data_IF_874771456309
#
_entry.id   IF_874771456309
#
_cell.length_a   1.000
_cell.length_b   1.000
_cell.length_c   1.000
_cell.angle_alpha   90.00
_cell.angle_beta   90.00
_cell.angle_gamma   90.00
#
_symmetry.space_group_name_H-M   'P 1'
#
loop_
_entity.id
_entity.type
_entity.pdbx_description
1 polymer ?
#
# COMPACT_ATOMS: atom_id res chain seq x y z
N UNK A 1 17.18 -1.89 -2.57
CA UNK A 1 17.29 -0.72 -2.66
C UNK A 1 18.82 -0.39 -2.16
N UNK A 2 19.40 0.45 -2.12
CA UNK A 2 20.54 1.04 -1.44
C UNK A 2 20.07 1.67 0.07
N UNK A 3 21.23 1.78 1.09
CA UNK A 3 20.41 2.33 2.48
C UNK A 3 20.14 3.95 2.27
N UNK A 4 20.55 4.72 1.30
CA UNK A 4 20.37 5.73 1.32
C UNK A 4 19.09 6.39 0.53
N UNK A 5 18.33 5.08 -0.17
CA UNK A 5 17.15 5.01 -1.36
C UNK A 5 15.80 5.69 -0.14
N UNK A 6 15.36 7.00 -0.95
CA UNK A 6 14.19 7.64 -0.13
C UNK A 6 13.14 6.64 -1.06
N UNK A 7 12.89 5.44 -0.25
CA UNK A 7 11.20 4.60 -0.95
C UNK A 7 11.27 2.90 0.28
N UNK A 8 10.05 2.71 -0.25
CA UNK A 8 10.18 1.20 0.73
C UNK A 8 9.75 0.25 -0.52
N UNK A 9 9.36 -0.62 0.08
CA UNK A 9 8.90 -1.92 -0.82
C UNK A 9 8.62 -3.24 -0.13
N UNK A 10 7.86 -3.57 -0.77
CA UNK A 10 7.58 -5.03 -0.78
C UNK A 10 8.86 -6.35 -1.41
N UNK A 11 8.52 -7.28 -0.50
CA UNK A 11 9.51 -8.43 -1.72
C UNK A 11 8.55 -9.88 -1.99
N UNK A 12 7.86 -9.80 -2.78
CA UNK A 12 6.87 -10.76 -3.42
C UNK A 12 7.86 -12.58 -2.61
N UNK A 13 8.74 -12.62 -3.02
CA UNK A 13 9.48 -13.79 -3.04
C UNK A 13 10.12 -14.30 -1.23
N UNK A 14 10.50 -12.88 -0.55
CA UNK A 14 10.82 -13.06 0.54
C UNK A 14 9.53 -13.26 1.67
N UNK A 15 8.36 -12.49 0.96
CA UNK A 15 7.28 -12.10 1.87
C UNK A 15 7.92 -11.48 3.07
N UNK A 16 8.55 -10.18 2.54
CA UNK A 16 8.85 -9.49 3.71
C UNK A 16 8.44 -7.72 3.23
N UNK A 17 8.52 -6.48 4.14
CA UNK A 17 8.43 -5.39 3.39
C UNK A 17 9.99 -5.25 4.27
N UNK A 18 10.30 -3.90 3.07
CA UNK A 18 11.92 -3.05 3.59
C UNK A 18 11.89 -1.57 3.51
N UNK A 19 12.23 -1.53 4.61
CA UNK A 19 12.57 0.24 4.89
C UNK A 19 13.89 0.95 4.61
N UNK A 20 14.49 1.14 3.45
CA UNK A 20 15.88 1.50 3.49
C UNK A 20 15.99 3.20 4.53
N UNK A 21 17.04 3.12 5.00
CA UNK A 21 17.38 4.25 6.75
C UNK A 21 17.08 5.47 5.87
N UNK A 22 17.40 5.49 4.42
CA UNK A 22 16.91 6.93 3.54
C UNK A 22 15.20 7.51 4.02
N UNK A 23 14.44 6.28 4.18
CA UNK A 23 12.93 6.89 4.22
C UNK A 23 12.62 7.06 5.40
N UNK A 24 13.34 6.62 6.35
CA UNK A 24 12.78 6.97 8.11
C UNK A 24 13.30 8.59 8.28
N UNK A 25 13.04 9.21 7.73
CA UNK A 25 13.49 10.45 7.93
C UNK A 25 12.53 11.78 7.57
N UNK A 26 12.30 13.42 8.29
CA UNK A 26 11.60 14.34 7.90
C UNK A 26 11.38 14.35 6.11
N UNK A 27 10.43 14.41 5.52
CA UNK A 27 8.98 14.93 5.88
C UNK A 27 8.10 13.69 6.38
N UNK A 28 8.80 12.28 6.36
CA UNK A 28 8.14 11.16 6.02
C UNK A 28 8.30 10.10 7.53
N UNK A 29 9.05 10.66 8.45
CA UNK A 29 8.67 9.88 9.55
C UNK A 29 9.72 11.10 10.51
N UNK A 30 9.15 12.36 11.61
CA UNK A 30 10.31 12.82 12.59
C UNK A 30 9.29 12.53 14.29
N UNK A 31 10.21 11.93 14.54
CA UNK A 31 9.93 11.76 16.31
C UNK A 31 9.28 13.17 16.65
N UNK A 32 9.82 14.21 16.22
CA UNK A 32 9.29 15.71 16.89
C UNK A 32 7.72 15.81 16.56
N UNK A 33 6.94 15.39 16.01
CA UNK A 33 5.57 15.08 15.41
C UNK A 33 4.95 14.73 16.19
N UNK A 34 3.59 14.75 16.26
CA UNK A 34 2.52 14.32 16.71
C UNK A 34 2.55 13.02 16.31
N UNK A 35 1.36 11.96 16.91
CA UNK A 35 1.42 10.42 16.27
C UNK A 35 0.65 10.56 14.74
N UNK A 36 -0.45 11.22 14.43
CA UNK A 36 -1.46 11.49 13.24
C UNK A 36 -0.65 12.07 12.44
N UNK A 37 0.29 13.12 12.46
CA UNK A 37 1.45 12.69 10.83
C UNK A 37 2.19 12.05 10.64
N UNK A 38 2.85 11.37 11.10
CA UNK A 38 3.54 9.90 11.39
C UNK A 38 2.49 8.66 10.89
N UNK A 39 1.15 8.41 11.89
CA UNK A 39 0.60 7.67 11.08
C UNK A 39 0.34 7.88 9.72
N UNK A 40 -0.25 9.17 9.19
CA UNK A 40 -0.08 9.23 8.40
C UNK A 40 0.76 9.08 6.24
N UNK A 41 1.79 9.52 7.46
CA UNK A 41 3.02 9.18 6.05
C UNK A 41 3.68 7.99 6.29
N UNK A 42 4.50 7.39 7.26
CA UNK A 42 5.40 6.30 7.77
C UNK A 42 4.20 5.12 7.94
N UNK A 43 3.09 5.20 8.64
CA UNK A 43 2.19 4.52 8.88
C UNK A 43 1.11 3.91 7.84
N UNK A 44 1.48 4.97 7.15
CA UNK A 44 0.38 4.63 5.16
C UNK A 44 1.31 3.45 4.45
N UNK A 45 2.45 4.14 5.04
CA UNK A 45 3.45 3.52 3.55
C UNK A 45 3.68 1.70 4.26
N UNK A 46 3.56 1.76 5.59
CA UNK A 46 3.90 -0.05 6.50
C UNK A 46 2.56 -0.32 5.34
N UNK A 47 1.59 0.16 5.98
CA UNK A 47 0.02 -0.28 5.15
C UNK A 47 0.22 -1.06 3.69
N UNK A 48 0.72 0.05 2.95
CA UNK A 48 0.83 0.37 1.31
C UNK A 48 2.34 -1.30 1.12
N UNK A 49 2.95 -1.20 1.72
CA UNK A 49 4.13 -2.57 1.49
C UNK A 49 3.00 -3.85 2.29
N UNK A 50 2.59 -3.65 2.87
CA UNK A 50 1.79 -4.89 3.49
C UNK A 50 0.96 -5.07 2.60
N UNK A 51 0.17 -4.21 2.11
CA UNK A 51 -1.29 -4.49 1.17
C UNK A 51 -0.65 -5.14 -0.78
N UNK A 52 0.74 -4.56 -0.65
CA UNK A 52 1.52 -5.48 -2.41
C UNK A 52 1.48 -6.58 -2.07
N UNK A 53 1.28 -7.42 -0.90
CA UNK A 53 1.54 -9.16 -1.04
C UNK A 53 0.21 -9.44 -1.03
N UNK A 54 -1.10 -8.61 -1.43
CA UNK A 54 -2.63 -9.16 -1.82
C UNK A 54 -3.15 -8.59 -3.32
N UNK A 55 -2.33 -7.39 -3.79
CA UNK A 55 -2.81 -6.90 -4.74
C UNK A 55 -2.67 -7.58 -5.82
N UNK A 56 -2.38 -7.01 -7.29
CA UNK A 56 -2.54 -7.96 -8.18
C UNK A 56 -1.50 -8.80 -9.14
N UNK A 57 -0.61 -7.90 -8.71
CA UNK A 57 1.12 -8.77 -8.71
C UNK A 57 1.37 -9.92 -7.41
N UNK A 58 1.08 -9.21 -6.30
CA UNK A 58 1.63 -9.79 -5.31
C UNK A 58 1.05 -11.33 -4.74
N UNK A 59 -0.51 -10.96 -5.36
CA UNK A 59 -1.27 -12.37 -4.30
C UNK A 59 -1.27 -13.46 -5.34
N UNK A 60 -0.45 -13.72 -6.39
CA UNK A 60 0.57 -14.66 -7.08
C UNK A 60 1.04 -15.39 -6.54
N UNK A 61 2.02 -14.83 -5.62
CA UNK A 61 2.80 -15.95 -4.82
C UNK A 61 2.06 -16.00 -3.09
N UNK A 62 2.54 -17.15 -2.90
CA UNK A 62 2.30 -17.73 -1.76
C UNK A 62 2.82 -17.46 -0.38
N UNK A 63 2.49 -17.62 0.94
CA UNK A 63 3.29 -17.36 1.91
C UNK A 63 5.00 -17.89 2.49
N UNK A 64 5.30 -18.69 1.28
CA UNK A 64 6.72 -19.04 1.06
C UNK A 64 7.50 -18.24 0.16
N UNK A 65 6.95 -17.60 -0.93
CA UNK A 65 7.07 -16.42 -1.85
C UNK A 65 7.78 -17.50 -3.31
N UNK A 66 6.12 -18.43 -3.31
CA UNK A 66 6.20 -19.19 -4.52
C UNK A 66 5.39 -18.53 -5.67
N UNK A 67 6.00 -18.31 -6.74
CA UNK A 67 4.51 -17.90 -7.63
C UNK A 67 3.82 -19.25 -7.83
N UNK A 68 2.38 -19.09 -7.46
CA UNK A 68 1.78 -20.56 -6.94
C UNK A 68 0.33 -19.78 -6.86
N UNK A 69 -0.61 -19.81 -7.52
CA UNK A 69 -2.30 -20.12 -7.94
C UNK A 69 -2.96 -20.33 -6.30
N UNK A 70 -3.07 -19.86 -5.14
CA UNK A 70 -3.48 -20.28 -4.17
C UNK A 70 -4.51 -20.21 -3.65
N UNK A 71 -5.55 -19.05 -4.42
CA UNK A 71 -6.53 -18.31 -4.37
C UNK A 71 -7.39 -19.21 -4.53
N UNK A 72 -8.35 -18.98 -3.63
CA UNK A 72 -9.94 -20.18 -4.59
C UNK A 72 -10.08 -19.54 -5.64
N UNK A 73 -11.06 -19.85 -6.49
CA UNK A 73 -12.52 -19.81 -7.54
C UNK A 73 -12.81 -18.31 -7.34
N UNK A 74 -13.40 -17.91 -5.84
CA UNK A 74 -14.25 -17.12 -5.06
C UNK A 74 -13.79 -16.16 -5.19
N UNK A 75 -12.36 -16.30 -4.26
CA UNK A 75 -11.58 -15.02 -3.65
C UNK A 75 -10.73 -14.52 -5.20
N UNK A 76 -10.96 -15.29 -5.79
CA UNK A 76 -10.33 -14.50 -7.40
C UNK A 76 -11.08 -13.88 -8.15
N UNK A 77 -12.47 -14.21 -8.15
CA UNK A 77 -14.13 -13.52 -8.55
C UNK A 77 -14.16 -11.96 -7.89
N UNK A 78 -14.01 -12.40 -6.54
CA UNK A 78 -14.10 -11.10 -5.77
C UNK A 78 -13.06 -10.22 -5.66
N UNK A 79 -11.77 -10.49 -5.57
CA UNK A 79 -11.08 -9.62 -5.81
C UNK A 79 -11.49 -8.88 -7.34
N UNK A 80 -11.37 -9.53 -7.83
CA UNK A 80 -11.24 -9.11 -9.33
C UNK A 80 -12.35 -8.38 -9.52
N UNK A 81 -13.72 -8.01 -9.30
CA UNK A 81 -14.79 -7.44 -9.01
C UNK A 81 -14.83 -6.35 -8.56
N UNK A 82 -13.61 -6.19 -7.33
CA UNK A 82 -13.88 -5.11 -6.44
C UNK A 82 -12.44 -4.50 -6.97
N UNK A 83 -11.27 -4.86 -7.27
CA UNK A 83 -9.65 -3.99 -8.04
C UNK A 83 -10.85 -3.51 -9.75
N UNK A 84 -11.87 -4.05 -10.05
CA UNK A 84 -12.53 -3.41 -11.36
C UNK A 84 -13.18 -2.18 -10.75
N UNK A 85 -13.60 -2.24 -10.08
CA UNK A 85 -14.24 -0.76 -9.31
C UNK A 85 -12.94 0.39 -9.29
N UNK A 86 -11.73 0.00 -8.29
CA UNK A 86 -10.73 1.15 -8.51
C UNK A 86 -10.45 1.07 -10.15
N UNK A 87 -9.81 0.31 -10.42
CA UNK A 87 -9.49 1.03 -12.11
C UNK A 87 -10.38 1.69 -12.83
N UNK A 88 -11.37 1.98 -13.08
CA UNK A 88 -12.37 2.14 -13.49
C UNK A 88 -12.03 3.62 -13.24
N UNK A 89 -12.63 3.81 -11.78
CA UNK A 89 -12.23 5.08 -11.17
C UNK A 89 -11.27 5.91 -11.48
N UNK A 90 -9.98 5.42 -11.32
CA UNK A 90 -8.77 6.07 -11.64
C UNK A 90 -8.63 6.10 -13.19
N UNK A 91 -9.35 5.80 -13.73
CA UNK A 91 -9.31 6.08 -15.29
C UNK A 91 -10.16 6.74 -16.10
N UNK A 92 -10.86 7.56 -15.05
CA UNK A 92 -11.18 8.60 -14.80
C UNK A 92 -10.54 10.18 -14.81
N UNK A 93 -9.83 10.09 -13.99
CA UNK A 93 -8.58 10.83 -13.41
C UNK A 93 -8.27 11.87 -15.56
N UNK A 94 -8.00 12.72 -15.12
CA UNK A 94 -6.99 13.49 -16.60
C UNK A 94 -5.96 13.95 -15.76
N UNK A 95 -4.54 13.60 -16.04
CA UNK A 95 -3.13 14.17 -15.56
C UNK A 95 -2.81 15.54 -16.61
N UNK A 96 -2.95 15.41 -17.99
CA UNK A 96 -2.60 16.49 -18.81
C UNK A 96 -3.15 16.62 -20.02
N UNK A 97 -3.54 17.53 -19.97
CA UNK A 97 -4.88 17.77 -21.36
C UNK A 97 -5.92 17.08 -21.00
N UNK A 98 -5.74 15.80 -22.87
CA UNK A 98 -6.72 14.60 -22.60
C UNK A 98 -6.23 13.58 -22.09
N UNK A 99 -5.35 13.35 -21.41
CA UNK A 99 -4.25 12.10 -20.93
C UNK A 99 -4.88 11.96 -19.81
N UNK A 100 -5.25 10.71 -20.17
CA UNK A 100 -6.40 10.24 -18.65
C UNK A 100 -4.68 8.80 -17.75
N UNK A 101 -5.46 8.54 -16.46
CA UNK A 101 -4.65 7.75 -16.08
C UNK A 101 -5.04 5.95 -16.39
N UNK A 102 -4.36 5.33 -16.92
CA UNK A 102 -4.58 4.27 -17.34
C UNK A 102 -4.70 3.08 -15.64
N UNK A 103 -5.47 3.59 -15.03
CA UNK A 103 -5.91 2.62 -14.05
C UNK A 103 -5.95 0.99 -13.52
N UNK A 104 -5.55 0.44 -14.81
CA UNK A 104 -5.07 -0.65 -14.83
C UNK A 104 -3.82 -1.17 -14.73
N UNK A 105 -3.32 -0.50 -15.60
CA UNK A 105 -1.27 -0.59 -15.15
C UNK A 105 -1.19 -0.05 -14.05
N UNK A 106 -2.04 1.25 -12.47
CA UNK A 106 -1.74 1.58 -11.54
C UNK A 106 -2.41 0.76 -10.50
N UNK A 107 -3.04 -0.29 -10.94
CA UNK A 107 -4.02 -1.07 -9.81
C UNK A 107 -3.57 -1.66 -8.79
N UNK A 108 -2.27 -1.83 -8.91
CA UNK A 108 -1.51 -2.54 -7.92
C UNK A 108 -1.49 -1.07 -6.43
N UNK A 109 -0.94 -0.25 -6.98
CA UNK A 109 0.13 0.52 -6.21
C UNK A 109 -1.51 1.75 -5.82
N UNK A 110 -2.57 2.02 -6.26
CA UNK A 110 -3.69 2.34 -5.99
C UNK A 110 -4.58 1.64 -4.95
N UNK A 111 -4.50 0.57 -5.20
CA UNK A 111 -5.20 -0.72 -3.66
C UNK A 111 -3.68 -0.52 -2.87
N UNK A 112 -2.55 -0.58 -2.87
CA UNK A 112 -1.83 -0.32 -1.45
C UNK A 112 -1.83 0.63 -0.87
N UNK A 113 -1.97 2.08 -1.50
CA UNK A 113 -2.57 3.31 -0.92
C UNK A 113 -3.89 3.40 -0.42
N UNK A 114 -4.59 2.40 -0.57
CA UNK A 114 -6.01 2.77 -0.45
C UNK A 114 -5.95 1.58 1.07
N UNK A 115 -5.40 0.39 1.06
CA UNK A 115 -4.97 -0.31 1.76
C UNK A 115 -4.02 0.52 3.02
N UNK A 116 -3.06 0.78 2.34
CA UNK A 116 -2.19 1.90 3.54
C UNK A 116 -2.59 2.69 4.64
N UNK A 117 -3.26 3.87 3.70
CA UNK A 117 -3.97 4.73 4.36
C UNK A 117 -5.24 4.20 5.71
N UNK A 118 -6.34 3.31 5.06
CA UNK A 118 -6.68 2.59 5.60
C UNK A 118 -6.27 1.70 7.19
N UNK A 119 -4.93 1.35 6.85
CA UNK A 119 -4.64 0.41 8.16
C UNK A 119 -4.25 1.38 8.99
N UNK A 120 -3.13 2.44 8.51
CA UNK A 120 -2.56 3.37 9.52
C UNK A 120 -3.53 4.27 10.28
N UNK A 121 -4.91 4.54 9.96
CA UNK A 121 -6.15 5.37 10.49
C UNK A 121 -6.92 4.05 11.19
N UNK A 122 -6.68 3.12 11.04
CA UNK A 122 -7.44 1.95 12.01
C UNK A 122 -6.10 2.11 13.42
N UNK A 123 -5.32 2.00 12.97
CA UNK A 123 -4.16 1.82 13.79
C UNK A 123 -3.79 3.22 14.80
N UNK A 124 -3.81 4.43 14.29
CA UNK A 124 -3.62 5.49 15.02
C UNK A 124 -5.12 5.93 15.59
N UNK A 125 -6.18 5.32 15.20
CA UNK A 125 -7.33 5.54 16.15
C UNK A 125 -7.34 4.35 17.51
N UNK A 126 -6.70 2.98 16.97
CA UNK A 126 -6.53 2.54 18.74
C UNK A 126 -5.38 2.58 19.41
N UNK A 127 -4.43 3.74 18.77
CA UNK A 127 -3.31 4.05 19.58
C UNK A 127 -3.96 5.02 20.62
N UNK A 128 -4.68 5.76 19.79
CA UNK A 128 -5.02 7.09 20.33
C UNK A 128 -6.56 7.46 21.40
N UNK A 129 -7.45 5.86 21.29
CA UNK A 129 -8.57 5.64 21.62
C UNK A 129 -8.69 6.13 23.41
N UNK A 130 -7.69 6.45 24.42
CA UNK A 130 -7.53 6.78 25.29
C UNK A 130 -6.97 8.49 25.47
N UNK A 131 -6.82 8.97 24.28
CA UNK A 131 -6.22 10.34 24.70
C UNK A 131 -7.55 11.39 24.29
N UNK A 132 -7.25 12.89 24.53
CA UNK A 132 -8.23 13.06 24.17
C UNK A 132 -6.91 14.30 23.25
N UNK A 133 -7.62 14.66 22.01
CA UNK A 133 -7.28 14.85 20.68
C UNK A 133 -7.79 16.43 20.70
#
# INVERSE_FOLDING_TARGET
MTPPTVNAYYDDQMNDINFPAGVLQPPLYDPKLDDAPNYGNTGSTIGHELTHGFDDEGRQFDAKGNLKDWWTMQDAQEFSKRAACMSDEYSTFTVIDDIKINGKLTLGEDAADLGGTLLAYIAWKEATKNQTL
#
